data_IF_563926963157
#
_entry.id   IF_563926963157
#
_cell.length_a   1.000
_cell.length_b   1.000
_cell.length_c   1.000
_cell.angle_alpha   90.00
_cell.angle_beta   90.00
_cell.angle_gamma   90.00
#
_symmetry.space_group_name_H-M   'P 1'
#
loop_
_entity.id
_entity.type
_entity.pdbx_description
1 polymer ?
#
# COMPACT_ATOMS: atom_id res chain seq x y z
N UNK A 1 1.11 -4.92 -11.42
CA UNK A 1 1.68 -6.03 -10.73
C UNK A 1 0.44 -6.66 -9.76
N UNK A 2 -0.09 -7.84 -9.57
CA UNK A 2 -1.16 -8.37 -8.88
C UNK A 2 -0.45 -9.63 -7.93
N UNK A 3 -0.94 -9.01 -6.27
CA UNK A 3 -0.66 -10.56 -5.68
C UNK A 3 -1.98 -9.98 -4.51
N UNK A 4 -2.65 -11.70 -4.08
CA UNK A 4 -3.54 -11.77 -3.10
C UNK A 4 -3.08 -11.51 -1.64
N UNK A 5 -4.49 -10.59 -1.33
CA UNK A 5 -4.21 -10.10 -0.24
C UNK A 5 -5.43 -10.65 0.80
N UNK A 6 -5.23 -11.40 1.39
CA UNK A 6 -6.79 -12.00 1.51
C UNK A 6 -6.86 -11.51 3.40
N UNK A 7 -7.10 -10.44 3.24
CA UNK A 7 -7.54 -9.41 4.57
C UNK A 7 -7.76 -8.42 4.20
N UNK A 8 -9.32 -8.13 4.75
CA UNK A 8 -10.07 -6.67 4.97
C UNK A 8 -9.57 -5.40 5.30
N UNK A 9 -10.00 -4.41 4.37
CA UNK A 9 -9.47 -3.12 4.91
C UNK A 9 -9.95 -2.87 6.46
N UNK A 10 -11.38 -3.67 7.38
CA UNK A 10 -11.16 -3.58 8.31
C UNK A 10 -9.88 -3.69 9.19
N UNK A 11 -9.87 -5.01 8.89
CA UNK A 11 -8.37 -5.92 9.51
C UNK A 11 -6.78 -5.83 9.57
N UNK A 12 -6.73 -4.75 8.15
CA UNK A 12 -5.53 -3.95 7.89
C UNK A 12 -5.46 -2.86 8.85
N UNK A 13 -6.65 -1.59 9.38
CA UNK A 13 -6.60 -1.04 10.42
C UNK A 13 -6.39 -1.39 11.41
N UNK A 14 -6.79 -2.21 12.00
CA UNK A 14 -6.62 -3.26 13.39
C UNK A 14 -5.29 -3.02 13.35
N UNK A 15 -4.84 -4.31 12.53
CA UNK A 15 -3.14 -4.73 12.70
C UNK A 15 -2.58 -3.34 12.62
N UNK A 16 -3.00 -2.19 12.20
CA UNK A 16 -1.80 -0.90 11.59
C UNK A 16 -2.01 0.15 12.73
N UNK A 17 -3.51 -0.48 13.77
CA UNK A 17 -3.51 1.16 14.69
C UNK A 17 -4.21 2.13 14.59
N UNK A 18 -5.02 2.06 13.33
CA UNK A 18 -5.74 3.07 11.91
C UNK A 18 -7.32 2.71 12.87
N UNK A 19 -7.85 3.63 12.63
CA UNK A 19 -9.44 3.56 12.32
C UNK A 19 -9.81 3.13 10.98
N UNK A 20 -10.66 1.94 10.71
CA UNK A 20 -11.25 2.08 9.69
C UNK A 20 -11.92 3.20 8.53
N UNK A 21 -12.30 4.39 9.26
CA UNK A 21 -12.56 5.05 8.27
C UNK A 21 -11.22 5.95 7.36
N UNK A 22 -10.05 5.62 8.59
CA UNK A 22 -8.61 6.36 8.15
C UNK A 22 -8.54 5.40 6.93
N UNK A 23 -8.64 3.97 7.37
CA UNK A 23 -8.08 3.25 6.53
C UNK A 23 -8.85 3.59 4.68
N UNK A 24 -10.20 3.57 4.78
CA UNK A 24 -10.95 3.66 3.58
C UNK A 24 -10.55 4.68 2.95
N UNK A 25 -10.25 6.15 4.08
CA UNK A 25 -9.48 7.00 3.15
C UNK A 25 -8.66 6.91 2.09
N UNK A 26 -7.35 6.46 2.84
CA UNK A 26 -6.27 6.08 2.44
C UNK A 26 -6.51 5.22 0.74
N UNK A 27 -7.26 4.10 1.30
CA UNK A 27 -7.57 3.53 -0.15
C UNK A 27 -8.38 3.69 -1.02
N UNK A 28 -8.86 4.88 -0.35
CA UNK A 28 -10.07 5.74 -1.36
C UNK A 28 -9.06 6.53 -2.51
N UNK A 29 -7.73 7.54 -1.38
CA UNK A 29 -7.21 8.33 -2.21
C UNK A 29 -5.77 7.45 -3.32
N UNK A 30 -5.57 6.25 -2.85
CA UNK A 30 -4.47 5.28 -3.53
C UNK A 30 -5.55 5.11 -4.95
N UNK A 31 -6.51 4.69 -5.08
CA UNK A 31 -7.30 3.78 -6.42
C UNK A 31 -7.76 5.51 -7.12
N UNK A 32 -8.15 6.78 -6.21
CA UNK A 32 -8.12 7.45 -7.41
C UNK A 32 -6.77 8.34 -8.00
N UNK A 33 -5.89 8.57 -7.43
CA UNK A 33 -4.49 8.41 -7.91
C UNK A 33 -4.20 7.52 -9.11
N UNK A 34 -5.02 6.12 -9.31
CA UNK A 34 -4.67 5.45 -9.80
C UNK A 34 -3.66 4.65 -9.54
N UNK A 35 -2.98 4.76 -8.44
CA UNK A 35 -1.63 3.54 -7.73
C UNK A 35 -1.90 2.03 -7.50
N UNK A 36 -3.25 1.72 -7.32
CA UNK A 36 -4.24 0.79 -6.85
C UNK A 36 -5.30 0.68 -7.34
N UNK A 37 -5.47 -0.57 -7.64
CA UNK A 37 -7.16 -1.77 -7.51
C UNK A 37 -6.97 -2.77 -6.17
N UNK A 38 -8.35 -2.92 -5.53
CA UNK A 38 -7.91 -3.57 -4.52
C UNK A 38 -9.58 -4.33 -4.97
N UNK A 39 -9.99 -5.41 -5.65
CA UNK A 39 -11.08 -6.57 -5.43
C UNK A 39 -10.51 -7.53 -4.88
N UNK A 40 -11.60 -8.18 -4.83
CA UNK A 40 -11.69 -9.92 -4.97
C UNK A 40 -10.53 -10.45 -4.09
N UNK A 41 -10.48 -9.62 -2.69
CA UNK A 41 -8.97 -10.20 -1.94
C UNK A 41 -7.75 -10.15 -2.57
N UNK A 42 -7.61 -9.47 -3.73
CA UNK A 42 -6.22 -9.13 -4.73
C UNK A 42 -6.13 -7.56 -4.58
N UNK A 43 -5.04 -7.25 -3.88
CA UNK A 43 -4.05 -5.93 -4.73
C UNK A 43 -3.46 -5.63 -5.72
N UNK A 44 -3.71 -5.21 -7.00
CA UNK A 44 -3.26 -5.08 -7.63
C UNK A 44 -2.51 -3.42 -7.81
N UNK A 45 -1.40 -3.33 -8.12
CA UNK A 45 -0.77 -1.96 -8.43
C UNK A 45 -0.79 -1.70 -9.81
N UNK A 46 -1.09 -0.89 -9.52
CA UNK A 46 -1.47 0.23 -11.24
C UNK A 46 -0.17 0.25 -11.89
N UNK A 47 0.87 1.44 -11.50
CA UNK A 47 1.74 1.98 -11.35
C UNK A 47 2.31 1.89 -10.22
N UNK A 48 3.62 1.19 -10.40
CA UNK A 48 4.61 0.96 -8.92
C UNK A 48 5.07 2.47 -8.55
N UNK A 49 6.08 3.28 -9.74
CA UNK A 49 6.57 4.39 -9.21
C UNK A 49 5.80 5.46 -8.81
N UNK A 50 4.66 5.63 -9.04
CA UNK A 50 3.67 6.52 -8.60
C UNK A 50 3.38 6.08 -6.71
N UNK A 51 3.39 4.62 -6.99
CA UNK A 51 2.86 4.14 -5.52
C UNK A 51 4.18 4.21 -4.48
N UNK A 52 5.24 4.35 -4.81
CA UNK A 52 6.56 4.30 -4.33
C UNK A 52 6.77 5.75 -3.79
N UNK A 53 6.41 6.52 -4.84
CA UNK A 53 6.60 8.54 -4.54
C UNK A 53 5.62 8.76 -3.84
N UNK A 54 4.28 8.58 -3.74
CA UNK A 54 2.97 8.56 -2.56
C UNK A 54 3.89 8.21 -1.61
N UNK A 55 3.98 6.63 -1.18
CA UNK A 55 4.62 6.26 -0.25
C UNK A 55 5.92 6.93 0.20
N UNK A 56 6.19 7.92 -0.16
CA UNK A 56 7.91 8.12 0.14
C UNK A 56 8.65 6.84 0.48
N UNK A 57 8.46 6.26 -0.85
CA UNK A 57 9.49 4.68 -0.19
C UNK A 57 10.88 4.84 -0.08
N UNK A 58 11.78 4.81 0.96
CA UNK A 58 13.55 5.11 0.74
C UNK A 58 13.46 3.24 0.35
N UNK A 59 14.54 2.86 -0.42
CA UNK A 59 14.69 1.43 -0.49
C UNK A 59 15.84 0.80 0.37
N UNK A 60 16.46 1.87 1.08
CA UNK A 60 16.93 1.54 2.34
C UNK A 60 16.52 1.23 3.53
N UNK A 61 15.11 1.55 3.63
CA UNK A 61 14.22 0.63 4.52
C UNK A 61 13.87 -0.71 4.90
N UNK A 62 14.22 -1.04 3.32
CA UNK A 62 14.33 -2.48 3.36
C UNK A 62 15.60 -3.17 3.05
N UNK A 63 16.90 -2.60 3.50
CA UNK A 63 18.35 -2.74 3.01
C UNK A 63 18.44 -3.45 1.40
N UNK A 64 17.77 -3.14 0.69
CA UNK A 64 17.64 -3.05 -0.81
C UNK A 64 18.76 -2.65 -1.36
N UNK A 65 19.78 -1.59 -0.95
CA UNK A 65 21.05 -1.18 -1.09
C UNK A 65 21.90 -1.14 0.15
N UNK A 66 22.86 -1.89 -0.23
CA UNK A 66 23.89 -1.99 0.70
C UNK A 66 24.36 -0.44 1.47
N UNK A 67 23.91 0.55 2.24
CA UNK A 67 25.00 1.19 2.83
C UNK A 67 26.29 1.03 3.71
N UNK A 68 27.70 2.13 3.19
CA UNK A 68 28.28 1.35 4.07
C UNK A 68 28.38 2.51 5.20
N UNK A 69 27.83 1.35 6.16
CA UNK A 69 27.99 2.11 7.36
C UNK A 69 29.17 2.91 7.94
#
# INVERSE_FOLDING_TARGET
MSFRLPITQAELADVLGLSVVHMNRIVGELRKLGAITWADQSLTIVEWDRLQEIAEFDPTYLSMVREPR
#
